data_IF_514093388588
#
_entry.id   IF_514093388588
#
_cell.length_a   1.000
_cell.length_b   1.000
_cell.length_c   1.000
_cell.angle_alpha   90.00
_cell.angle_beta   90.00
_cell.angle_gamma   90.00
#
_symmetry.space_group_name_H-M   'P 1'
#
loop_
_entity.id
_entity.type
_entity.pdbx_description
1 polymer ?
#
# COMPACT_ATOMS: atom_id res chain seq x y z
N UNK A 1 7.14 -37.05 -19.32
CA UNK A 1 6.31 -36.19 -19.85
C UNK A 1 5.14 -36.36 -18.83
N UNK A 2 4.37 -34.86 -18.10
CA UNK A 2 3.45 -34.85 -17.60
C UNK A 2 3.47 -35.32 -16.23
N UNK A 3 3.61 -34.36 -14.86
CA UNK A 3 3.00 -33.35 -14.56
C UNK A 3 1.39 -32.94 -13.93
N UNK A 4 1.45 -33.01 -12.62
CA UNK A 4 0.19 -32.98 -11.93
C UNK A 4 0.51 -31.85 -10.41
N UNK A 5 0.14 -30.78 -10.85
CA UNK A 5 -0.26 -29.53 -9.74
C UNK A 5 -0.81 -30.34 -8.69
N UNK A 6 -0.11 -29.53 -7.73
CA UNK A 6 -0.45 -29.61 -6.60
C UNK A 6 -1.04 -28.06 -6.27
N UNK A 7 -2.46 -27.71 -6.47
CA UNK A 7 -3.35 -26.78 -6.06
C UNK A 7 -3.23 -26.43 -4.91
N UNK A 8 -2.04 -25.31 -4.41
CA UNK A 8 -2.48 -24.97 -2.88
C UNK A 8 -3.00 -23.87 -2.52
N UNK A 9 -4.21 -24.02 -2.44
CA UNK A 9 -5.13 -22.94 -1.67
C UNK A 9 -4.18 -22.74 -0.46
N UNK A 10 -4.14 -21.73 -0.34
CA UNK A 10 -3.19 -20.87 0.99
C UNK A 10 -4.47 -20.50 1.81
N UNK A 11 -5.09 -20.68 2.55
CA UNK A 11 -5.87 -20.62 3.52
C UNK A 11 -5.42 -19.70 4.00
N UNK A 12 -6.21 -18.67 4.73
CA UNK A 12 -5.65 -17.41 5.35
C UNK A 12 -6.15 -17.51 6.72
N UNK A 13 -5.39 -17.87 7.36
CA UNK A 13 -4.94 -18.62 9.41
C UNK A 13 -6.05 -17.52 9.80
N UNK A 14 -7.26 -17.61 9.96
CA UNK A 14 -8.37 -17.13 10.83
C UNK A 14 -7.86 -17.68 12.21
N UNK A 15 -7.19 -16.39 12.93
CA UNK A 15 -7.06 -16.46 14.35
C UNK A 15 -6.79 -15.54 15.47
N UNK A 16 -7.40 -15.47 15.91
CA UNK A 16 -7.85 -13.98 17.21
C UNK A 16 -7.05 -14.16 17.53
N UNK A 17 -6.03 -12.76 18.44
CA UNK A 17 -5.35 -12.54 18.66
C UNK A 17 -3.66 -11.90 18.61
N UNK A 18 -2.86 -12.08 17.14
CA UNK A 18 -1.71 -11.90 17.32
C UNK A 18 -1.83 -10.60 15.75
N UNK A 19 -2.46 -10.26 15.56
CA UNK A 19 -1.89 -9.07 14.58
C UNK A 19 -1.92 -7.53 14.88
N UNK A 20 -0.43 -7.18 14.61
CA UNK A 20 -0.01 -5.55 14.50
C UNK A 20 0.86 -5.69 13.71
N UNK A 21 0.41 -6.07 12.62
CA UNK A 21 1.11 -5.26 10.99
C UNK A 21 0.95 -4.05 10.81
N UNK A 22 2.54 -3.63 11.44
CA UNK A 22 2.85 -2.02 11.66
C UNK A 22 2.92 -1.42 9.94
N UNK A 23 3.19 -2.26 9.07
CA UNK A 23 3.03 -1.80 7.53
C UNK A 23 2.88 -2.99 6.64
N UNK A 24 1.95 -2.85 5.43
CA UNK A 24 2.16 -3.67 4.39
C UNK A 24 2.99 -2.59 3.34
N UNK A 25 4.03 -3.55 3.37
CA UNK A 25 4.56 -3.46 1.66
C UNK A 25 3.99 -4.52 0.88
N UNK A 26 3.30 -3.23 -0.34
CA UNK A 26 2.88 -3.74 -1.72
C UNK A 26 3.58 -3.30 -2.65
N UNK A 27 4.12 -4.43 -3.70
CA UNK A 27 4.70 -4.22 -4.57
C UNK A 27 3.85 -4.73 -5.54
N UNK A 28 2.84 -4.03 -6.38
CA UNK A 28 1.96 -5.08 -7.05
C UNK A 28 2.70 -5.06 -8.43
N UNK A 29 4.19 -4.53 -8.63
CA UNK A 29 4.89 -4.82 -9.32
C UNK A 29 5.35 -6.07 -9.33
N UNK A 30 5.69 -7.17 -10.19
CA UNK A 30 6.44 -8.49 -10.02
C UNK A 30 7.50 -8.39 -9.79
N UNK A 31 7.84 -8.61 -8.66
CA UNK A 31 9.64 -8.50 -8.08
C UNK A 31 10.00 -9.48 -9.31
N UNK A 32 10.50 -9.01 -10.50
CA UNK A 32 11.63 -9.21 -11.41
C UNK A 32 12.62 -8.44 -10.51
N UNK A 33 13.44 -9.23 -10.03
CA UNK A 33 14.70 -8.48 -9.27
C UNK A 33 15.70 -8.27 -11.05
N UNK A 34 15.49 -7.19 -11.00
CA UNK A 34 16.67 -6.39 -12.23
C UNK A 34 17.80 -6.45 -11.35
N UNK A 35 18.05 -7.58 -11.34
CA UNK A 35 19.91 -7.70 -11.64
C UNK A 35 20.54 -7.00 -12.27
N UNK A 36 20.57 -5.77 -12.05
CA UNK A 36 22.40 -4.65 -12.07
C UNK A 36 23.14 -5.58 -11.78
N UNK A 37 24.01 -6.37 -12.62
CA UNK A 37 24.99 -6.74 -12.39
C UNK A 37 26.23 -6.29 -11.50
N UNK A 38 25.90 -5.08 -11.44
CA UNK A 38 26.91 -4.28 -10.89
C UNK A 38 26.80 -3.52 -9.49
N UNK A 39 25.77 -4.17 -8.30
CA UNK A 39 25.62 -4.41 -7.00
C UNK A 39 24.79 -5.35 -6.14
N UNK A 40 26.18 -6.42 -6.27
CA UNK A 40 26.05 -7.54 -5.08
C UNK A 40 26.07 -6.70 -3.98
N UNK A 41 24.95 -6.41 -3.47
CA UNK A 41 24.61 -6.69 -2.22
C UNK A 41 23.93 -8.08 -1.78
N UNK A 42 24.05 -8.08 -0.78
CA UNK A 42 23.36 -9.49 -0.32
C UNK A 42 21.93 -9.36 -0.18
N UNK A 43 20.85 -9.57 -0.73
CA UNK A 43 19.82 -9.46 -0.30
C UNK A 43 19.70 -10.58 0.23
N UNK A 44 19.01 -10.67 1.04
CA UNK A 44 18.97 -12.30 1.71
C UNK A 44 17.50 -12.60 1.42
N UNK A 45 17.69 -14.28 0.74
CA UNK A 45 16.79 -14.56 0.32
C UNK A 45 15.29 -14.66 0.87
N UNK A 46 14.13 -14.76 0.54
CA UNK A 46 13.00 -14.69 1.08
C UNK A 46 12.82 -15.81 2.30
N UNK A 47 13.28 -16.43 2.13
CA UNK A 47 12.96 -17.42 3.20
C UNK A 47 13.70 -16.98 4.77
N UNK A 48 15.13 -16.61 4.07
CA UNK A 48 15.83 -16.44 5.65
C UNK A 48 15.45 -14.76 5.72
N UNK A 49 14.87 -13.97 5.20
CA UNK A 49 14.39 -12.77 5.51
C UNK A 49 13.10 -13.16 6.57
N UNK A 50 12.29 -14.30 6.48
CA UNK A 50 10.92 -14.74 6.90
C UNK A 50 11.43 -15.31 8.21
N UNK A 51 12.07 -16.48 8.61
CA UNK A 51 13.09 -16.13 9.44
C UNK A 51 12.90 -15.47 10.32
N UNK A 52 14.14 -14.18 10.11
CA UNK A 52 14.47 -13.50 10.85
C UNK A 52 13.20 -12.66 11.33
N UNK A 53 12.05 -12.43 10.70
CA UNK A 53 10.76 -11.49 11.09
C UNK A 53 9.85 -12.65 11.31
N UNK A 54 9.87 -14.18 11.54
CA UNK A 54 9.21 -14.88 12.84
C UNK A 54 7.71 -14.94 12.41
N UNK A 55 6.74 -15.11 13.68
CA UNK A 55 6.19 -14.87 13.69
C UNK A 55 4.94 -13.02 13.47
N UNK A 56 6.52 -12.32 13.44
CA UNK A 56 5.61 -10.60 13.59
C UNK A 56 5.27 -9.97 12.13
N UNK A 57 5.06 -10.88 10.90
CA UNK A 57 5.52 -10.20 9.76
C UNK A 57 4.99 -11.86 8.58
N UNK A 58 4.81 -11.06 7.39
CA UNK A 58 5.15 -12.75 6.59
C UNK A 58 5.20 -11.96 5.14
N UNK A 59 6.03 -12.33 4.14
CA UNK A 59 6.61 -12.12 2.72
C UNK A 59 5.93 -13.41 1.88
N UNK A 60 5.10 -12.58 1.09
CA UNK A 60 4.62 -13.49 0.24
C UNK A 60 4.77 -12.48 -1.21
N UNK A 61 5.10 -12.95 -2.04
CA UNK A 61 5.04 -12.73 -3.23
C UNK A 61 4.18 -11.83 -3.78
N UNK A 62 2.84 -12.19 -3.77
CA UNK A 62 1.77 -11.47 -3.95
C UNK A 62 0.82 -11.81 -2.52
N UNK A 63 -0.31 -10.81 -2.74
CA UNK A 63 -1.19 -10.41 -1.47
C UNK A 63 -2.42 -10.05 -2.48
N UNK A 64 -3.62 -10.54 -1.97
CA UNK A 64 -5.01 -10.10 -2.03
C UNK A 64 -5.15 -7.88 -1.44
N UNK A 65 -4.42 -7.27 -2.41
CA UNK A 65 -4.10 -5.84 -1.52
C UNK A 65 -5.27 -5.34 -1.02
N UNK A 66 -6.45 -5.24 -2.19
CA UNK A 66 -7.63 -4.43 -1.48
C UNK A 66 -8.47 -5.29 -0.27
N UNK A 67 -7.91 -6.55 -0.16
CA UNK A 67 -8.53 -7.47 0.52
C UNK A 67 -7.59 -7.17 2.18
N UNK A 68 -6.26 -7.03 1.96
CA UNK A 68 -5.14 -6.71 3.23
C UNK A 68 -5.67 -4.94 3.38
N UNK A 69 -5.75 -4.17 2.70
CA UNK A 69 -6.16 -2.58 3.20
C UNK A 69 -7.21 -2.57 3.84
N UNK A 70 -8.19 -3.27 3.57
CA UNK A 70 -9.66 -3.45 4.35
C UNK A 70 -9.76 -3.85 5.65
N UNK A 71 -8.68 -4.88 5.66
CA UNK A 71 -8.52 -5.30 7.05
C UNK A 71 -8.41 -4.52 8.41
N UNK A 72 -9.10 -4.07 9.18
CA UNK A 72 -8.96 -3.58 10.26
C UNK A 72 -7.38 -3.49 11.28
N UNK A 73 -6.82 -4.47 11.13
CA UNK A 73 -5.72 -4.82 11.67
C UNK A 73 -4.65 -3.65 11.02
N UNK A 74 -5.02 -3.13 9.78
CA UNK A 74 -4.03 -2.26 8.54
C UNK A 74 -4.30 -0.74 9.02
N UNK A 75 -3.00 -0.43 9.68
CA UNK A 75 -3.22 0.94 10.24
C UNK A 75 -2.01 2.05 9.28
N UNK A 76 -0.99 1.24 8.17
CA UNK A 76 -0.59 2.38 7.67
C UNK A 76 -0.21 1.69 6.27
N UNK A 77 0.10 1.95 5.31
CA UNK A 77 0.32 1.48 3.99
C UNK A 77 1.33 1.96 3.34
N UNK A 78 2.85 1.06 3.36
CA UNK A 78 4.08 1.28 2.50
C UNK A 78 4.01 1.12 1.30
N UNK A 79 3.72 2.92 0.56
CA UNK A 79 3.94 2.28 -1.14
C UNK A 79 4.67 3.49 -1.99
N UNK A 80 4.89 2.82 -2.91
CA UNK A 80 5.88 3.15 -4.18
C UNK A 80 4.66 4.44 -4.69
N UNK A 81 3.07 4.61 -4.33
CA UNK A 81 2.79 5.93 -5.04
C UNK A 81 2.33 5.49 -6.05
N UNK A 82 1.93 4.48 -6.36
CA UNK A 82 1.32 4.09 -8.16
C UNK A 82 0.02 4.28 -7.99
N UNK A 83 -0.76 5.34 -9.11
CA UNK A 83 -2.46 5.43 -8.63
C UNK A 83 -3.29 4.80 -8.38
N UNK A 84 -3.21 3.11 -8.85
CA UNK A 84 -3.97 2.18 -8.12
C UNK A 84 -4.09 1.88 -6.71
N UNK A 85 -3.09 1.96 -6.31
CA UNK A 85 -2.54 1.50 -5.19
C UNK A 85 -2.79 2.96 -3.97
N UNK A 86 -3.05 4.13 -4.59
CA UNK A 86 -2.80 5.65 -3.79
C UNK A 86 -4.66 5.55 -4.06
N UNK A 87 -5.22 5.26 -4.98
CA UNK A 87 -6.92 4.86 -4.95
C UNK A 87 -7.44 3.74 -4.01
N UNK A 88 -6.78 2.67 -3.84
CA UNK A 88 -7.55 1.68 -3.16
C UNK A 88 -7.14 2.36 -1.60
N UNK A 89 -5.89 2.57 -1.47
CA UNK A 89 -5.98 3.29 0.04
C UNK A 89 -6.78 4.07 0.45
N UNK A 90 -6.68 5.32 -0.31
CA UNK A 90 -7.90 6.33 -0.04
C UNK A 90 -9.38 6.09 -0.05
N UNK A 91 -9.91 4.82 -0.84
CA UNK A 91 -11.20 4.11 -0.80
C UNK A 91 -11.24 3.59 0.53
N UNK A 92 -10.26 3.01 1.58
CA UNK A 92 -11.00 2.38 2.51
C UNK A 92 -9.97 3.40 3.85
N UNK A 93 -9.13 4.31 3.83
CA UNK A 93 -9.17 5.40 4.90
C UNK A 93 -8.13 4.71 5.51
N UNK A 94 -7.02 3.97 5.03
CA UNK A 94 -5.43 3.91 5.28
C UNK A 94 -4.38 4.86 4.56
N UNK A 95 -3.87 5.52 5.87
CA UNK A 95 -2.93 6.53 5.66
C UNK A 95 -1.75 5.81 4.58
N UNK A 96 -0.68 6.93 4.15
CA UNK A 96 0.54 6.30 2.86
C UNK A 96 1.97 6.51 4.12
N UNK A 97 2.55 5.64 3.38
CA UNK A 97 3.95 5.77 3.78
C UNK A 97 4.61 5.79 2.28
N UNK A 98 4.79 6.90 2.00
CA UNK A 98 5.59 7.31 0.52
C UNK A 98 6.73 7.06 0.15
N UNK A 99 6.88 5.61 -0.17
CA UNK A 99 8.77 5.93 -1.23
C UNK A 99 8.42 6.00 -2.60
N UNK A 100 8.25 6.69 -3.50
CA UNK A 100 7.96 6.83 -4.92
C UNK A 100 9.56 6.50 -5.45
N UNK A 101 9.53 5.49 -6.60
CA UNK A 101 10.69 5.14 -7.46
C UNK A 101 10.92 5.62 -8.52
N UNK A 102 9.65 6.06 -9.19
CA UNK A 102 10.19 6.31 -10.96
C UNK A 102 8.59 7.11 -10.90
N UNK A 103 8.79 7.53 -12.44
CA UNK A 103 7.81 8.62 -12.74
C UNK A 103 6.80 9.32 -12.25
N UNK A 104 5.32 9.19 -12.67
CA UNK A 104 4.55 9.81 -11.84
C UNK A 104 4.09 9.39 -10.31
N UNK A 105 4.72 8.24 -10.03
CA UNK A 105 4.82 8.27 -8.43
C UNK A 105 5.68 9.42 -7.74
N UNK A 106 6.25 10.33 -8.27
CA UNK A 106 7.20 10.91 -7.18
C UNK A 106 6.27 12.57 -7.30
N UNK A 107 4.87 12.51 -8.73
CA UNK A 107 4.00 13.75 -8.07
C UNK A 107 2.90 12.88 -7.53
N UNK A 108 2.66 11.58 -7.61
CA UNK A 108 1.27 11.03 -6.95
C UNK A 108 1.97 11.23 -5.01
N UNK A 109 2.81 10.68 -5.10
CA UNK A 109 3.84 11.39 -3.38
C UNK A 109 3.60 12.74 -2.83
N UNK A 110 3.80 13.84 -3.79
CA UNK A 110 3.53 15.01 -3.89
C UNK A 110 2.31 15.35 -3.45
N UNK A 111 1.22 14.78 -3.65
CA UNK A 111 -0.27 14.88 -3.50
C UNK A 111 -0.78 14.50 -2.60
N UNK A 112 -0.24 13.04 -2.20
CA UNK A 112 -0.47 12.54 -0.74
C UNK A 112 0.01 13.22 0.15
N UNK A 113 1.55 13.56 0.31
CA UNK A 113 1.72 14.23 1.54
C UNK A 113 2.09 15.48 1.88
N UNK A 114 1.85 16.43 0.68
CA UNK A 114 1.77 17.73 0.71
C UNK A 114 0.63 18.56 0.75
N UNK A 115 -0.45 18.05 -0.25
CA UNK A 115 -1.47 18.47 -1.13
C UNK A 115 -2.77 18.24 0.01
N UNK A 116 -2.70 16.45 0.15
CA UNK A 116 -3.87 16.32 0.67
C UNK A 116 -3.54 15.79 1.97
N UNK A 117 -2.04 16.11 2.37
CA UNK A 117 -1.76 15.14 3.96
C UNK A 117 -2.56 14.02 4.49
N UNK A 118 -2.01 13.07 3.26
CA UNK A 118 -2.82 11.85 4.16
C UNK A 118 -1.45 11.10 4.09
N UNK A 119 -0.62 11.61 4.26
CA UNK A 119 0.31 10.73 4.13
C UNK A 119 2.27 10.90 4.46
N UNK A 120 2.95 10.22 4.84
CA UNK A 120 4.35 10.85 5.17
C UNK A 120 5.62 10.17 3.84
N UNK A 121 6.49 11.21 3.57
CA UNK A 121 7.45 10.55 2.59
C UNK A 121 8.73 10.06 3.43
N UNK A 122 8.83 9.11 3.22
CA UNK A 122 10.52 8.65 3.54
C UNK A 122 11.80 8.80 2.51
N UNK A 123 12.83 9.00 2.71
CA UNK A 123 13.69 9.50 1.73
C UNK A 123 13.76 8.56 0.76
N UNK A 124 14.11 8.33 -0.40
CA UNK A 124 14.29 7.81 -1.67
C UNK A 124 15.73 8.55 -1.50
N UNK A 125 16.66 7.48 -0.70
CA UNK A 125 17.86 7.04 -0.96
C UNK A 125 18.17 5.43 -1.32
N UNK A 126 19.38 4.88 -2.22
CA UNK A 126 19.51 3.63 -2.67
C UNK A 126 19.26 2.71 -1.33
N UNK A 127 18.67 2.79 -0.31
CA UNK A 127 18.53 1.97 0.25
C UNK A 127 17.29 2.66 1.47
N UNK A 128 16.43 1.91 1.88
CA UNK A 128 15.20 2.46 3.00
C UNK A 128 15.98 2.06 4.48
N UNK A 129 16.26 2.87 5.22
CA UNK A 129 16.42 2.88 6.53
C UNK A 129 15.27 2.27 7.52
N UNK A 130 15.72 1.10 8.38
CA UNK A 130 14.08 1.05 8.83
C UNK A 130 13.78 1.85 10.11
N UNK A 131 14.77 2.54 10.64
CA UNK A 131 14.70 4.08 11.45
C UNK A 131 13.72 4.85 11.17
N UNK A 132 13.60 5.32 9.77
CA UNK A 132 13.23 5.80 8.86
C UNK A 132 11.35 5.22 8.94
N UNK A 133 11.61 4.29 8.47
CA UNK A 133 9.92 3.64 8.05
C UNK A 133 9.58 3.52 9.78
N UNK A 134 10.03 3.36 10.98
CA UNK A 134 9.72 3.30 12.40
C UNK A 134 8.69 4.72 12.50
N UNK A 135 9.90 5.55 12.24
CA UNK A 135 9.70 7.19 12.40
C UNK A 135 8.38 7.44 11.83
N UNK A 136 8.05 7.02 10.33
CA UNK A 136 7.06 7.56 9.61
C UNK A 136 5.56 6.58 10.38
N UNK A 137 5.71 5.47 10.48
CA UNK A 137 5.26 4.48 11.13
C UNK A 137 4.38 5.33 12.50
N UNK A 138 5.16 5.62 13.26
CA UNK A 138 5.30 6.59 14.85
C UNK A 138 4.21 8.11 14.60
N UNK A 139 4.62 8.62 13.38
CA UNK A 139 4.18 10.05 13.32
C UNK A 139 2.72 9.66 12.77
N UNK A 140 2.19 8.21 11.44
CA UNK A 140 1.05 8.50 11.62
C UNK A 140 0.15 7.99 12.63
N UNK A 141 0.69 7.33 13.26
CA UNK A 141 -0.04 6.49 14.51
C UNK A 141 -0.29 7.22 15.92
N UNK A 142 0.58 7.76 16.13
CA UNK A 142 0.79 8.75 17.48
C UNK A 142 0.56 10.43 17.19
N UNK A 143 0.63 11.05 18.24
CA UNK A 143 0.32 12.23 18.43
C UNK A 143 -0.80 13.11 17.85
N UNK A 144 -0.54 14.43 17.36
CA UNK A 144 -1.68 15.42 17.10
C UNK A 144 -1.34 14.85 15.44
N UNK A 145 -0.01 14.89 14.66
CA UNK A 145 0.11 14.34 13.43
C UNK A 145 -0.75 13.33 12.79
N UNK A 146 -0.33 12.51 13.57
CA UNK A 146 -1.73 11.44 13.10
C UNK A 146 -2.93 11.44 13.21
N UNK A 147 -3.05 12.44 14.05
CA UNK A 147 -4.92 11.87 14.53
C UNK A 147 -5.46 13.01 13.16
N UNK A 148 -5.04 14.35 12.69
CA UNK A 148 -4.99 14.50 12.32
C UNK A 148 -5.04 13.93 9.95
N UNK A 149 -4.29 13.37 10.13
CA UNK A 149 -3.97 12.62 9.22
C UNK A 149 -5.31 11.80 8.76
N UNK A 150 -5.72 10.89 10.18
CA UNK A 150 -6.62 10.22 9.85
C UNK A 150 -7.62 10.76 9.49
N UNK A 151 -8.48 11.89 10.12
CA UNK A 151 -9.28 12.89 10.20
C UNK A 151 -9.38 12.67 8.72
N UNK A 152 -8.55 13.40 7.92
CA UNK A 152 -8.32 13.59 6.46
C UNK A 152 -8.58 12.50 5.45
N UNK A 153 -8.19 11.28 5.75
CA UNK A 153 -8.07 10.59 5.31
C UNK A 153 -9.70 9.69 5.24
N UNK A 154 -10.34 9.82 6.74
CA UNK A 154 -11.79 9.97 6.74
C UNK A 154 -12.53 10.58 5.72
N UNK A 155 -12.05 12.34 5.90
CA UNK A 155 -12.71 13.15 4.28
C UNK A 155 -12.96 13.02 3.13
N UNK A 156 -11.25 12.14 2.91
CA UNK A 156 -10.80 11.80 1.00
C UNK A 156 -11.54 11.06 0.98
N UNK A 157 -12.09 9.77 1.90
CA UNK A 157 -13.44 8.51 1.50
C UNK A 157 -14.20 8.80 1.37
N UNK A 158 -14.54 9.85 2.32
CA UNK A 158 -16.27 10.58 1.91
C UNK A 158 -16.21 11.16 0.47
N UNK A 159 -15.35 11.57 0.19
CA UNK A 159 -15.34 12.40 -0.88
C UNK A 159 -15.29 11.57 -1.97
N UNK A 160 -14.31 10.31 -2.32
CA UNK A 160 -14.54 9.32 -3.06
C UNK A 160 -15.83 8.45 -3.19
N UNK A 161 -16.59 8.64 -1.61
CA UNK A 161 -17.73 7.53 -1.87
C UNK A 161 -18.60 8.74 -2.51
N UNK A 162 -18.57 9.94 -2.43
CA UNK A 162 -19.62 10.80 -2.66
C UNK A 162 -19.93 11.12 -4.42
N UNK A 163 -18.35 11.22 -5.13
CA UNK A 163 -18.54 11.06 -6.43
C UNK A 163 -18.75 9.78 -6.94
N UNK A 164 -18.26 8.86 -6.23
CA UNK A 164 -18.19 7.55 -7.11
C UNK A 164 -19.37 6.90 -7.13
N UNK A 165 -20.72 7.39 -6.24
CA UNK A 165 -21.76 6.39 -5.29
C UNK A 165 -22.77 7.07 -6.86
N UNK A 166 -24.14 6.06 -6.99
CA UNK A 166 -25.22 7.03 -7.81
C UNK A 166 -25.47 8.32 -7.67
N UNK A 167 -25.31 8.57 -9.07
CA UNK A 167 -25.60 10.64 -8.77
C UNK A 167 -24.61 11.39 -8.48
N UNK A 168 -23.39 10.78 -8.69
CA UNK A 168 -22.31 11.37 -8.25
C UNK A 168 -21.41 11.71 -9.08
N UNK A 169 -20.19 12.88 -9.20
CA UNK A 169 -20.01 13.31 -10.28
C UNK A 169 -19.25 12.72 -11.33
N UNK A 170 -18.58 11.80 -10.74
CA UNK A 170 -18.21 10.60 -11.65
C UNK A 170 -18.36 9.29 -12.10
N UNK A 171 -19.79 9.14 -11.28
CA UNK A 171 -20.79 8.18 -11.88
C UNK A 171 -21.29 8.67 -13.19
N UNK A 172 -21.70 9.92 -13.33
CA UNK A 172 -22.59 10.72 -13.97
C UNK A 172 -21.50 11.12 -15.43
N UNK A 173 -20.80 11.49 -14.60
CA UNK A 173 -19.56 11.57 -15.77
C UNK A 173 -19.03 10.83 -17.04
N UNK A 174 -19.36 9.47 -16.39
CA UNK A 174 -19.15 8.43 -16.74
C UNK A 174 -20.37 8.08 -17.63
N UNK A 175 -21.37 7.97 -17.32
CA UNK A 175 -22.68 7.82 -18.31
C UNK A 175 -22.86 8.61 -19.49
N UNK A 176 -22.50 9.93 -18.81
CA UNK A 176 -21.89 10.96 -20.50
C UNK A 176 -21.05 10.43 -21.16
N UNK A 177 -19.85 9.81 -20.95
CA UNK A 177 -18.93 8.97 -21.61
C UNK A 177 -19.48 7.71 -22.57
N UNK A 178 -20.23 6.92 -21.87
CA UNK A 178 -20.60 5.97 -22.52
C UNK A 178 -21.83 6.15 -23.14
N UNK A 179 -23.06 7.08 -22.93
CA UNK A 179 -23.69 7.72 -23.63
C UNK A 179 -23.46 8.05 -24.41
N UNK A 180 -22.39 9.20 -24.92
CA UNK A 180 -21.63 9.63 -26.14
C UNK A 180 -21.80 8.40 -26.83
N UNK A 181 -21.04 7.38 -26.80
CA UNK A 181 -20.64 6.34 -27.63
C UNK A 181 -21.57 5.63 -28.48
N UNK A 182 -22.82 5.49 -28.21
CA UNK A 182 -23.81 5.04 -28.09
C UNK A 182 -24.68 5.64 -29.59
#
# INVERSE_FOLDING_TARGET
>A
MGGGGRTGTGEIASSRDECRCRAILSNNVPFHPIRRKDVAQELLAPEELQDKIGNRGRIVSWAPQQEVLKHPSVVAFLTHCGWNSTTESMSVSVPMICRPLISDQMGTSRYVCDVWKVGVKVEVKKQLKRGNVQAAITRLMEGKEGEEVRERMKDLRHAVKKCTNEGGTSDVALQHLVGFSA
#
